data_IF_486989224020
#
_entry.id   IF_486989224020
#
_cell.length_a   1.000
_cell.length_b   1.000
_cell.length_c   1.000
_cell.angle_alpha   90.00
_cell.angle_beta   90.00
_cell.angle_gamma   90.00
#
_symmetry.space_group_name_H-M   'P 1'
#
loop_
_entity.id
_entity.type
_entity.pdbx_description
1 polymer ?
#
# COMPACT_ATOMS: atom_id res chain seq x y z
N UNK A 1 -26.74 12.46 -1.24
CA UNK A 1 -27.02 11.45 -2.11
C UNK A 1 -26.52 10.18 -2.14
N UNK A 2 -26.70 9.48 -1.15
CA UNK A 2 -25.97 8.53 -1.05
C UNK A 2 -24.62 8.12 -1.69
N UNK A 3 -23.30 7.43 -1.55
CA UNK A 3 -22.69 6.97 -2.07
C UNK A 3 -23.10 5.24 -2.38
N UNK A 4 -23.93 4.72 -3.37
CA UNK A 4 -23.92 3.08 -3.36
C UNK A 4 -22.80 2.47 -3.22
N UNK A 5 -22.37 1.97 -2.55
CA UNK A 5 -21.07 0.75 -2.25
C UNK A 5 -21.27 -0.07 -3.69
N UNK A 6 -20.38 0.43 -4.43
CA UNK A 6 -20.55 -0.44 -5.37
C UNK A 6 -19.99 -2.10 -5.74
N UNK A 7 -20.56 -2.45 -6.11
CA UNK A 7 -20.20 -4.48 -5.42
C UNK A 7 -19.35 -4.79 -5.90
N UNK A 8 -18.42 -5.42 -5.41
CA UNK A 8 -17.05 -5.63 -6.10
C UNK A 8 -18.03 -7.03 -7.10
N UNK A 9 -17.34 -7.24 -8.24
CA UNK A 9 -17.65 -8.33 -9.49
C UNK A 9 -16.08 -8.54 -9.45
N UNK A 10 -15.76 -9.94 -9.61
CA UNK A 10 -14.81 -11.05 -10.39
C UNK A 10 -15.17 -11.54 -11.24
N UNK A 11 -16.57 -11.96 -12.02
CA UNK A 11 -17.20 -12.54 -13.07
C UNK A 11 -15.40 -12.26 -14.23
N UNK A 12 -15.26 -13.51 -15.03
CA UNK A 12 -14.64 -12.97 -16.02
C UNK A 12 -14.82 -12.37 -17.02
N UNK A 13 -15.83 -12.29 -17.24
CA UNK A 13 -16.79 -11.28 -18.47
C UNK A 13 -16.68 -9.80 -17.94
N UNK A 14 -17.41 -9.29 -17.08
CA UNK A 14 -16.51 -8.25 -16.35
C UNK A 14 -15.03 -8.08 -16.04
N UNK A 15 -14.58 -8.53 -15.38
CA UNK A 15 -12.85 -7.99 -15.89
C UNK A 15 -12.57 -7.85 -16.65
N UNK A 16 -12.97 -8.62 -18.28
CA UNK A 16 -12.45 -8.11 -19.60
C UNK A 16 -13.04 -6.76 -19.96
N UNK A 17 -14.58 -6.62 -19.79
CA UNK A 17 -15.09 -5.32 -19.84
C UNK A 17 -14.40 -4.29 -18.98
N UNK A 18 -13.95 -4.30 -18.02
CA UNK A 18 -13.72 -3.83 -16.95
C UNK A 18 -12.28 -2.87 -17.56
N UNK A 19 -11.26 -4.08 -17.68
CA UNK A 19 -9.61 -3.77 -18.80
C UNK A 19 -10.17 -2.59 -19.57
N UNK A 20 -11.19 -3.11 -21.00
CA UNK A 20 -11.44 -2.31 -21.98
C UNK A 20 -11.90 -1.09 -21.52
N UNK A 21 -13.04 -0.68 -20.73
CA UNK A 21 -13.38 0.45 -20.20
C UNK A 21 -11.98 1.42 -19.95
N UNK A 22 -11.47 0.58 -19.12
CA UNK A 22 -9.91 1.20 -18.45
C UNK A 22 -8.86 1.61 -19.44
N UNK A 23 -8.97 1.19 -20.53
CA UNK A 23 -8.12 1.05 -21.87
C UNK A 23 -8.31 2.23 -22.56
N UNK A 24 -10.02 2.15 -22.98
CA UNK A 24 -10.44 3.38 -23.35
C UNK A 24 -10.45 4.83 -23.04
N UNK A 25 -10.39 4.91 -21.42
CA UNK A 25 -10.42 6.15 -20.68
C UNK A 25 -9.22 6.32 -20.56
N UNK A 26 -7.97 5.61 -20.63
CA UNK A 26 -6.44 6.26 -20.44
C UNK A 26 -5.94 6.53 -22.25
N UNK A 27 -6.88 6.12 -23.27
CA UNK A 27 -6.62 6.29 -24.44
C UNK A 27 -4.96 5.34 -24.48
N UNK A 28 -4.88 4.22 -24.63
CA UNK A 28 -4.01 3.35 -24.13
C UNK A 28 -4.16 2.18 -24.78
N UNK A 29 -3.39 1.45 -25.50
CA UNK A 29 -3.30 -0.34 -26.13
C UNK A 29 -3.45 -0.96 -24.97
N UNK A 30 -2.60 -0.80 -24.25
CA UNK A 30 -2.31 -1.52 -22.71
C UNK A 30 -2.04 -1.19 -21.03
N UNK A 31 -2.33 -1.79 -20.39
CA UNK A 31 -2.04 -1.20 -18.82
C UNK A 31 -0.59 -1.71 -18.66
N UNK A 32 0.00 -1.25 -17.70
CA UNK A 32 1.51 -1.47 -17.30
C UNK A 32 0.80 -2.50 -16.03
N UNK A 33 -0.08 -2.45 -15.29
CA UNK A 33 -0.33 -2.76 -14.17
C UNK A 33 -1.73 -2.64 -13.61
N UNK A 34 -2.77 -3.98 -13.87
CA UNK A 34 -3.99 -4.41 -13.74
C UNK A 34 -4.74 -5.12 -12.08
N UNK A 35 -5.10 -4.98 -11.24
CA UNK A 35 -5.52 -5.33 -10.28
C UNK A 35 -6.91 -5.74 -9.99
N UNK A 36 -7.05 -6.68 -9.29
CA UNK A 36 -8.06 -7.45 -8.75
C UNK A 36 -8.37 -6.15 -7.40
N UNK A 37 -9.61 -5.38 -6.96
CA UNK A 37 -9.52 -4.64 -6.36
C UNK A 37 -10.04 -4.88 -4.91
N UNK A 38 -9.58 -5.62 -3.31
CA UNK A 38 -9.79 -6.11 -2.48
C UNK A 38 -10.87 -7.47 -2.84
N UNK A 39 -10.04 -8.28 -3.62
CA UNK A 39 -10.70 -9.43 -3.32
C UNK A 39 -10.90 -10.33 -1.92
N UNK A 40 -11.43 -10.89 -1.90
CA UNK A 40 -12.40 -11.38 -0.66
C UNK A 40 -11.32 -13.40 -0.87
N UNK A 41 -11.46 -14.40 0.14
CA UNK A 41 -11.25 -15.36 -0.02
C UNK A 41 -11.89 -16.70 -1.38
N UNK A 42 -13.14 -16.13 -0.93
CA UNK A 42 -13.65 -16.26 -1.88
C UNK A 42 -13.61 -16.17 -3.51
N UNK A 43 -13.48 -15.01 -4.13
CA UNK A 43 -12.53 -14.52 -5.19
C UNK A 43 -11.86 -15.00 -5.70
N UNK A 44 -10.42 -15.33 -4.56
CA UNK A 44 -9.29 -15.83 -5.04
C UNK A 44 -8.98 -17.32 -5.10
N UNK A 45 -10.36 -17.80 -4.36
CA UNK A 45 -10.40 -19.30 -4.92
C UNK A 45 -10.72 -19.92 -6.17
N UNK A 46 -11.88 -18.64 -7.19
CA UNK A 46 -12.14 -19.28 -8.47
C UNK A 46 -11.17 -18.86 -8.77
N UNK A 47 -11.37 -20.08 -10.28
CA UNK A 47 -9.89 -20.03 -11.15
C UNK A 47 -10.35 -18.97 -12.36
N UNK A 48 -11.88 -18.73 -12.66
CA UNK A 48 -12.14 -18.22 -13.61
C UNK A 48 -11.70 -16.75 -13.55
N UNK A 49 -11.81 -15.63 -12.55
CA UNK A 49 -11.01 -14.31 -12.15
C UNK A 49 -9.26 -14.17 -12.99
N UNK A 50 -8.96 -15.64 -12.69
CA UNK A 50 -7.60 -15.86 -12.91
C UNK A 50 -6.97 -16.06 -14.21
N UNK A 51 -8.02 -16.71 -15.13
CA UNK A 51 -7.99 -17.42 -16.38
C UNK A 51 -7.74 -15.87 -17.28
N UNK A 52 -8.98 -14.95 -16.45
CA UNK A 52 -9.78 -13.82 -17.17
C UNK A 52 -7.82 -12.55 -17.43
N UNK A 53 -7.26 -12.47 -16.08
CA UNK A 53 -5.90 -11.70 -15.95
C UNK A 53 -5.07 -12.42 -17.15
N UNK A 54 -5.13 -14.26 -16.81
CA UNK A 54 -3.67 -14.38 -17.81
C UNK A 54 -4.19 -14.21 -19.23
N UNK A 55 -5.34 -14.07 -19.84
CA UNK A 55 -5.94 -13.90 -21.14
C UNK A 55 -5.70 -12.53 -21.28
N UNK A 56 -6.16 -11.65 -20.65
CA UNK A 56 -5.84 -9.77 -20.95
C UNK A 56 -4.07 -9.95 -21.49
N UNK A 57 -3.47 -10.87 -20.25
CA UNK A 57 -2.02 -10.66 -20.26
C UNK A 57 -1.89 -10.89 -21.96
N UNK A 58 -1.97 -12.43 -22.04
CA UNK A 58 -1.59 -12.91 -23.49
C UNK A 58 -2.00 -12.13 -24.51
N UNK A 59 -3.52 -11.52 -24.31
CA UNK A 59 -4.13 -10.65 -25.40
C UNK A 59 -2.92 -9.13 -25.49
N UNK A 60 -2.05 -9.00 -24.70
CA UNK A 60 -0.92 -7.79 -24.46
C UNK A 60 -1.93 -6.54 -23.56
N UNK A 61 -2.90 -6.42 -23.64
CA UNK A 61 -3.93 -5.90 -22.57
C UNK A 61 -3.24 -5.24 -21.68
N UNK A 62 -2.68 -5.85 -20.85
CA UNK A 62 -2.24 -5.63 -19.81
C UNK A 62 -0.58 -6.26 -19.48
N UNK A 63 0.13 -5.96 -18.75
CA UNK A 63 1.78 -5.97 -18.64
C UNK A 63 2.18 -7.01 -17.38
N UNK A 64 1.42 -6.75 -16.53
CA UNK A 64 1.27 -7.53 -15.06
C UNK A 64 -0.07 -7.30 -14.56
N UNK A 65 -0.40 -8.32 -13.94
CA UNK A 65 -0.86 -8.64 -13.12
C UNK A 65 -1.29 -8.43 -11.20
N UNK A 66 -2.19 -7.92 -10.77
CA UNK A 66 -2.13 -7.97 -9.11
C UNK A 66 -3.06 -8.42 -8.41
N UNK A 67 -3.07 -8.15 -6.93
CA UNK A 67 -4.21 -7.16 -6.07
C UNK A 67 -4.15 -6.32 -5.27
N UNK A 68 -5.57 -5.49 -5.41
CA UNK A 68 -4.89 -4.56 -4.06
C UNK A 68 -5.63 -5.03 -3.06
N UNK A 69 -5.39 -5.46 -1.99
CA UNK A 69 -5.81 -5.84 -0.73
C UNK A 69 -5.83 -5.05 0.30
N UNK A 70 -6.76 -5.21 1.34
CA UNK A 70 -7.42 -4.33 1.89
C UNK A 70 -6.94 -4.09 3.42
N UNK A 71 -7.53 -4.05 4.41
CA UNK A 71 -6.68 -3.60 5.88
C UNK A 71 -7.24 -4.66 6.27
N UNK A 72 -7.72 -6.12 6.25
CA UNK A 72 -8.44 -7.00 6.85
C UNK A 72 -7.53 -7.94 7.68
N UNK A 73 -7.73 -8.52 8.58
CA UNK A 73 -7.30 -9.41 9.21
C UNK A 73 -6.63 -10.89 8.66
N UNK A 74 -7.06 -10.82 7.16
CA UNK A 74 -7.34 -11.87 5.88
C UNK A 74 -6.24 -11.58 5.11
N UNK A 75 -5.98 -10.40 4.85
CA UNK A 75 -5.07 -9.77 3.61
C UNK A 75 -3.85 -10.60 3.73
N UNK A 76 -3.36 -11.45 4.80
CA UNK A 76 -1.67 -12.08 4.39
C UNK A 76 -2.65 -13.40 4.14
N UNK A 77 -3.68 -14.33 4.30
CA UNK A 77 -4.00 -15.54 4.15
C UNK A 77 -4.74 -15.15 2.76
N UNK A 78 -5.39 -14.34 2.14
CA UNK A 78 -5.06 -13.72 0.27
C UNK A 78 -3.85 -13.44 -0.35
N UNK A 79 -2.98 -13.21 0.39
CA UNK A 79 -1.90 -12.78 -0.46
C UNK A 79 -0.79 -14.37 -0.38
N UNK A 80 -1.20 -15.40 0.41
CA UNK A 80 -0.48 -16.79 0.24
C UNK A 80 -1.13 -17.33 -0.77
N UNK A 81 -2.26 -17.30 -0.84
CA UNK A 81 -3.38 -18.11 -1.70
C UNK A 81 -2.26 -17.42 -3.48
N UNK A 82 -2.29 -16.31 -3.32
CA UNK A 82 -2.36 -15.31 -5.17
C UNK A 82 -0.79 -15.46 -5.08
N UNK A 83 0.27 -15.83 -4.15
CA UNK A 83 1.47 -15.70 -4.63
C UNK A 83 1.72 -17.48 -4.63
N UNK A 84 1.54 -18.06 -4.07
CA UNK A 84 1.76 -19.75 -4.27
C UNK A 84 0.94 -20.51 -5.38
N UNK A 85 -0.56 -19.97 -5.36
CA UNK A 85 -1.24 -20.61 -6.36
C UNK A 85 -1.67 -19.92 -7.48
N UNK A 86 -1.51 -18.80 -7.69
CA UNK A 86 -1.58 -18.06 -8.83
C UNK A 86 -0.85 -17.09 -9.07
N UNK A 87 0.65 -16.82 -8.50
CA UNK A 87 1.51 -16.39 -8.74
C UNK A 87 1.52 -15.16 -9.74
N UNK A 88 0.49 -14.37 -8.75
CA UNK A 88 0.29 -12.80 -9.09
C UNK A 88 1.95 -12.06 -9.30
N UNK A 89 1.87 -10.91 -9.58
CA UNK A 89 3.40 -10.29 -10.28
C UNK A 89 3.66 -9.12 -9.52
N UNK A 90 2.19 -8.46 -8.73
CA UNK A 90 2.30 -7.73 -7.63
C UNK A 90 0.78 -7.52 -6.84
N UNK A 91 1.56 -7.11 -5.24
CA UNK A 91 0.84 -6.76 -4.44
C UNK A 91 0.87 -5.66 -3.96
N UNK A 92 -0.43 -5.13 -3.94
CA UNK A 92 -0.66 -3.75 -3.02
C UNK A 92 -1.27 -3.84 -1.84
N UNK A 93 -0.49 -3.39 -1.04
CA UNK A 93 -0.94 -3.22 0.63
C UNK A 93 -0.15 -2.17 1.60
N UNK A 94 -0.94 -1.78 2.73
CA UNK A 94 -0.38 -0.71 3.40
C UNK A 94 0.99 -1.41 4.32
N UNK A 95 1.72 -0.48 4.02
CA UNK A 95 3.04 -0.58 4.85
C UNK A 95 3.84 0.86 4.72
N UNK A 96 4.29 0.79 6.00
CA UNK A 96 4.33 1.83 6.83
C UNK A 96 5.37 1.81 7.84
N UNK A 97 6.21 2.58 8.57
CA UNK A 97 6.32 2.58 10.05
C UNK A 97 6.18 2.02 11.36
N UNK A 98 4.47 2.02 11.17
CA UNK A 98 3.69 1.69 12.19
C UNK A 98 2.50 0.55 11.33
N UNK A 99 2.15 0.67 10.41
CA UNK A 99 2.01 -0.90 9.51
C UNK A 99 2.92 -1.35 8.94
N UNK A 100 3.40 -2.57 9.95
CA UNK A 100 4.52 -3.42 9.07
C UNK A 100 4.33 -4.37 8.60
N UNK A 101 2.76 -4.83 9.08
CA UNK A 101 2.34 -6.53 8.95
C UNK A 101 1.25 -6.14 7.83
N UNK A 102 0.62 -6.72 6.92
CA UNK A 102 1.62 -8.45 6.42
C UNK A 102 2.65 -8.45 5.95
N UNK A 103 2.96 -7.16 5.42
CA UNK A 103 4.78 -7.40 4.44
C UNK A 103 5.39 -8.36 5.30
N UNK A 104 5.33 -8.11 6.56
CA UNK A 104 6.96 -8.97 7.58
C UNK A 104 6.65 -10.38 7.38
N UNK A 105 5.37 -10.78 7.53
CA UNK A 105 5.62 -12.12 7.67
C UNK A 105 5.16 -12.93 6.11
N UNK A 106 4.94 -12.25 4.84
CA UNK A 106 5.21 -12.40 3.60
C UNK A 106 6.59 -12.51 2.89
N UNK A 107 7.38 -11.70 3.48
CA UNK A 107 8.54 -11.17 2.40
C UNK A 107 9.11 -12.05 1.99
N UNK A 108 9.58 -13.31 2.59
CA UNK A 108 10.71 -14.50 2.46
C UNK A 108 9.80 -15.55 0.98
N UNK A 109 8.42 -14.92 0.60
CA UNK A 109 7.61 -15.58 0.41
C UNK A 109 7.51 -14.81 -0.88
N UNK A 110 7.07 -13.34 -0.85
CA UNK A 110 7.47 -12.40 -2.34
C UNK A 110 8.57 -12.54 -2.89
N UNK A 111 9.97 -13.12 -2.30
CA UNK A 111 11.27 -13.19 -2.61
C UNK A 111 11.02 -14.72 -3.65
N UNK A 112 10.83 -15.32 -3.26
CA UNK A 112 10.55 -16.70 -3.43
C UNK A 112 9.80 -16.99 -4.64
N UNK A 113 8.51 -16.18 -4.91
CA UNK A 113 7.93 -16.14 -6.15
C UNK A 113 8.05 -14.98 -6.94
N UNK A 114 8.69 -14.43 -6.53
CA UNK A 114 9.27 -13.20 -7.60
C UNK A 114 8.27 -11.95 -7.49
N UNK A 115 7.29 -11.94 -6.84
CA UNK A 115 6.44 -11.17 -6.47
C UNK A 115 7.10 -9.66 -6.19
N UNK A 116 6.44 -8.76 -6.59
CA UNK A 116 6.78 -7.44 -5.69
C UNK A 116 5.94 -6.96 -5.21
N UNK A 117 6.46 -5.85 -4.62
CA UNK A 117 4.85 -4.75 -3.83
C UNK A 117 4.90 -3.64 -3.98
N UNK A 118 3.39 -2.80 -4.00
CA UNK A 118 3.00 -1.49 -4.21
C UNK A 118 2.69 -0.96 -2.59
N UNK A 119 3.64 -0.50 -2.40
CA UNK A 119 3.45 -0.19 -0.72
C UNK A 119 2.72 1.20 -0.92
N UNK A 120 1.30 1.17 0.19
CA UNK A 120 0.64 2.45 -0.07
C UNK A 120 0.29 2.84 1.41
N UNK A 121 0.15 3.79 1.71
CA UNK A 121 0.19 4.88 3.00
C UNK A 121 1.28 5.36 3.75
N UNK A 122 2.79 5.20 2.57
CA UNK A 122 3.41 5.61 3.14
C UNK A 122 4.42 6.57 4.84
N UNK A 123 3.03 7.66 4.86
CA UNK A 123 3.09 8.29 5.89
C UNK A 123 1.28 7.75 6.79
N UNK A 124 1.15 7.00 6.80
CA UNK A 124 0.37 6.60 7.61
C UNK A 124 -0.91 7.22 8.15
N UNK A 125 -1.88 7.15 6.65
CA UNK A 125 -3.10 8.22 6.96
C UNK A 125 -2.46 9.88 7.31
N UNK A 126 -1.45 10.44 6.85
CA UNK A 126 -0.69 11.56 7.22
C UNK A 126 -0.29 12.08 8.88
N UNK A 127 -0.18 10.89 9.63
CA UNK A 127 0.59 10.86 11.22
C UNK A 127 1.50 10.94 10.75
N UNK A 128 2.48 11.01 9.59
CA UNK A 128 4.01 10.92 9.26
C UNK A 128 4.15 12.01 8.92
N UNK A 129 3.43 12.77 7.96
CA UNK A 129 3.80 13.77 6.50
C UNK A 129 4.06 15.23 7.57
N UNK A 130 3.39 15.14 8.14
CA UNK A 130 3.68 16.71 9.42
C UNK A 130 2.43 17.64 9.16
N UNK A 131 1.09 17.05 8.74
CA UNK A 131 0.02 17.82 8.05
C UNK A 131 -0.82 17.89 9.61
N UNK A 132 -0.77 17.41 10.70
CA UNK A 132 -0.96 16.83 12.06
C UNK A 132 -0.22 17.82 12.86
N UNK A 133 -0.89 18.33 13.75
CA UNK A 133 -0.45 18.45 15.05
C UNK A 133 -0.49 17.53 16.14
N UNK A 134 -0.05 16.32 16.35
CA UNK A 134 -0.29 15.10 16.98
C UNK A 134 -1.19 15.40 18.30
N UNK A 135 -1.24 17.25 19.05
CA UNK A 135 -1.62 17.31 20.24
C UNK A 135 -3.01 17.12 20.17
N UNK A 136 -3.38 17.92 19.00
CA UNK A 136 -4.66 17.96 18.66
C UNK A 136 -5.42 17.25 17.91
N UNK A 137 -5.03 16.56 17.65
CA UNK A 137 -5.77 14.78 17.13
C UNK A 137 -7.01 14.29 17.99
N UNK A 138 -7.96 14.64 18.22
CA UNK A 138 -8.87 14.02 18.64
C UNK A 138 -9.91 12.62 17.78
N UNK A 139 -9.59 11.63 18.56
CA UNK A 139 -9.95 10.12 17.77
C UNK A 139 -10.82 10.36 17.12
N UNK A 140 -12.37 11.06 17.25
CA UNK A 140 -12.78 11.27 16.04
C UNK A 140 -13.02 12.10 14.56
N UNK A 141 -11.66 12.55 14.92
CA UNK A 141 -11.17 13.10 13.44
C UNK A 141 -11.12 12.27 12.06
N UNK A 142 -10.99 11.11 12.07
CA UNK A 142 -11.32 9.95 11.62
C UNK A 142 -12.18 9.90 11.32
N UNK A 143 -13.16 9.84 12.13
CA UNK A 143 -14.74 8.86 11.88
C UNK A 143 -15.66 10.12 10.66
N UNK A 144 -15.50 10.97 10.30
CA UNK A 144 -16.05 12.32 9.61
C UNK A 144 -15.01 11.95 8.47
N UNK A 145 -13.93 11.38 7.75
CA UNK A 145 -13.79 11.72 6.52
C UNK A 145 -13.81 10.10 5.99
N UNK A 146 -14.71 9.71 4.67
CA UNK A 146 -14.57 8.85 3.95
C UNK A 146 -13.60 7.61 4.28
N UNK A 147 -12.57 7.78 4.93
CA UNK A 147 -11.90 6.72 5.34
C UNK A 147 -12.20 6.10 6.74
N UNK A 148 -13.19 5.26 7.02
CA UNK A 148 -13.36 4.22 8.20
C UNK A 148 -11.48 3.93 8.49
N UNK A 149 -11.26 4.46 9.12
CA UNK A 149 -9.86 4.60 10.23
C UNK A 149 -9.91 3.25 11.26
N UNK A 150 -9.53 1.72 10.39
CA UNK A 150 -10.13 0.41 11.73
C UNK A 150 -10.31 1.65 13.38
N UNK A 151 -10.55 0.68 14.15
CA UNK A 151 -10.18 0.53 16.02
C UNK A 151 -8.97 0.23 16.19
N UNK A 152 -7.80 -0.24 15.24
CA UNK A 152 -6.82 0.25 15.40
C UNK A 152 -5.81 1.53 15.67
N UNK A 153 -6.92 2.20 15.70
CA UNK A 153 -5.98 3.78 15.25
C UNK A 153 -5.58 4.33 16.76
N UNK A 154 -6.53 3.96 17.79
CA UNK A 154 -5.57 5.17 18.92
C UNK A 154 -4.19 4.15 19.41
N UNK A 155 -3.97 2.71 18.97
CA UNK A 155 -2.44 2.37 19.23
C UNK A 155 -1.26 3.11 17.93
N UNK A 156 -2.01 3.10 16.95
CA UNK A 156 -1.18 4.03 15.79
C UNK A 156 -1.24 5.48 16.08
N UNK A 157 -1.52 6.43 16.73
CA UNK A 157 -1.66 7.81 17.37
C UNK A 157 -0.22 6.91 18.07
N UNK A 158 -0.49 7.07 19.02
CA UNK A 158 0.90 6.51 20.31
C UNK A 158 2.21 6.74 19.34
N UNK A 159 1.86 5.26 18.78
CA UNK A 159 3.09 4.52 18.10
C UNK A 159 3.77 6.04 17.25
N UNK A 160 3.03 6.59 16.50
CA UNK A 160 2.82 7.95 15.49
C UNK A 160 3.81 8.59 16.29
N UNK A 161 3.11 9.32 17.54
CA UNK A 161 4.40 10.41 18.44
C UNK A 161 5.80 9.30 18.85
N UNK A 162 5.76 8.48 19.24
CA UNK A 162 6.91 7.52 19.20
C UNK A 162 7.71 7.70 18.04
N UNK A 163 7.78 7.65 17.24
CA UNK A 163 8.47 7.53 15.89
C UNK A 163 8.37 9.06 15.30
N UNK A 164 8.37 9.86 15.50
CA UNK A 164 8.26 11.44 15.37
C UNK A 164 8.95 12.03 16.41
N UNK A 165 8.98 11.64 17.68
CA UNK A 165 9.89 12.05 18.99
C UNK A 165 11.29 11.45 18.38
N UNK A 166 11.38 10.01 18.01
CA UNK A 166 12.85 9.43 17.17
C UNK A 166 13.60 10.15 16.49
N UNK A 167 12.54 10.85 15.45
CA UNK A 167 12.76 10.85 14.29
C UNK A 167 13.41 12.56 14.82
N UNK A 168 13.35 13.20 15.41
CA UNK A 168 13.72 14.50 16.29
C UNK A 168 15.05 14.55 17.08
N UNK A 169 15.02 13.32 17.83
CA UNK A 169 16.55 13.01 18.34
C UNK A 169 17.43 12.94 17.50
N UNK A 170 17.26 12.27 16.41
CA UNK A 170 18.13 11.98 15.31
C UNK A 170 18.11 13.15 14.19
N UNK A 171 17.58 14.61 14.25
CA UNK A 171 17.70 15.47 13.14
C UNK A 171 17.03 15.02 11.72
N UNK A 172 16.23 14.30 11.69
CA UNK A 172 15.55 13.48 10.45
C UNK A 172 14.06 13.77 10.26
N UNK A 173 13.55 14.25 9.56
CA UNK A 173 12.21 14.81 9.07
C UNK A 173 11.55 13.23 8.96
N UNK A 174 10.37 13.73 9.61
CA UNK A 174 9.16 12.13 9.75
C UNK A 174 8.51 11.75 8.39
N UNK A 175 8.66 12.55 8.04
CA UNK A 175 7.91 12.29 6.24
C UNK A 175 8.68 11.67 4.99
N UNK A 176 10.27 11.88 5.63
CA UNK A 176 11.59 11.53 4.49
C UNK A 176 11.59 10.03 5.45
N UNK A 177 11.89 9.86 6.67
CA UNK A 177 12.05 8.91 7.46
C UNK A 177 10.74 7.69 6.95
N UNK A 178 9.89 8.19 7.06
CA UNK A 178 8.60 6.96 6.23
C UNK A 178 8.35 6.83 5.06
N UNK A 179 8.88 7.70 4.12
CA UNK A 179 9.35 7.01 2.92
C UNK A 179 10.39 6.27 2.97
N UNK A 180 11.79 6.65 3.04
CA UNK A 180 12.46 6.17 2.69
C UNK A 180 12.51 4.51 3.65
N UNK A 181 12.23 4.65 4.46
CA UNK A 181 12.10 3.20 5.79
C UNK A 181 10.93 2.35 4.52
N UNK A 182 9.99 2.40 3.51
CA UNK A 182 9.60 1.83 2.83
C UNK A 182 10.12 1.64 1.39
N UNK A 183 10.83 2.12 0.61
CA UNK A 183 11.99 2.16 -0.11
C UNK A 183 13.02 1.34 0.41
N UNK A 184 13.16 1.07 1.50
CA UNK A 184 14.45 0.17 1.56
C UNK A 184 14.33 -1.12 2.03
N UNK A 185 12.73 -1.39 1.76
CA UNK A 185 12.57 -2.95 1.86
C UNK A 185 12.34 -3.23 0.83
N UNK A 186 13.80 -4.46 0.33
CA UNK A 186 13.73 -4.77 -1.30
C UNK A 186 12.13 -5.81 -1.70
N UNK A 187 11.60 -6.06 -1.23
CA UNK A 187 10.18 -7.03 -1.60
C UNK A 187 9.01 -5.81 -2.43
N UNK A 188 9.96 -4.03 -2.14
CA UNK A 188 8.64 -3.06 -2.36
C UNK A 188 9.55 -2.62 -3.82
N UNK A 189 8.41 -2.84 -4.69
CA UNK A 189 9.33 -1.75 -5.94
C UNK A 189 8.84 -0.04 -5.77
N UNK A 190 7.39 -0.17 -5.45
CA UNK A 190 7.21 1.80 -5.73
C UNK A 190 6.47 2.10 -4.76
N UNK A 191 6.26 3.25 -3.67
CA UNK A 191 5.89 3.84 -2.78
C UNK A 191 4.72 4.65 -3.49
N UNK A 192 3.36 4.52 -3.11
CA UNK A 192 2.09 5.18 -3.20
C UNK A 192 1.40 5.79 -2.33
N UNK A 193 1.84 7.48 -2.47
CA UNK A 193 1.63 8.31 -1.42
C UNK A 193 0.12 8.85 -1.33
N UNK A 194 -0.46 8.77 -0.61
CA UNK A 194 -2.22 9.95 -0.24
C UNK A 194 -1.48 11.54 -1.34
N UNK A 195 -1.70 11.98 -2.37
CA UNK A 195 -1.64 12.93 -3.18
C UNK A 195 -2.68 13.38 -3.30
N UNK A 196 -3.06 14.49 -2.10
CA UNK A 196 -4.20 15.88 -2.26
C UNK A 196 -4.49 16.74 -2.93
N UNK A 197 -3.44 16.96 -3.22
CA UNK A 197 -3.39 18.54 -4.21
C UNK A 197 -1.64 18.37 -4.79
N UNK A 198 -1.43 19.77 -4.95
CA UNK A 198 -0.71 20.43 -5.79
C UNK A 198 0.48 20.51 -5.10
N UNK A 199 0.13 20.67 -3.65
CA UNK A 199 1.36 21.22 -2.77
C UNK A 199 1.96 20.23 -2.43
N UNK A 200 1.19 19.01 -1.92
CA UNK A 200 1.72 17.57 -1.45
C UNK A 200 2.32 17.11 -2.43
N UNK A 201 1.75 16.86 -3.54
CA UNK A 201 2.99 16.46 -4.43
C UNK A 201 4.29 16.69 -4.69
N UNK A 202 4.21 18.67 -4.75
CA UNK A 202 5.55 19.09 -4.70
C UNK A 202 6.84 18.72 -3.46
N UNK A 203 6.14 18.41 -2.22
CA UNK A 203 6.75 18.04 -1.01
C UNK A 203 6.69 16.55 -1.37
N UNK A 204 6.19 15.61 -2.12
CA UNK A 204 6.71 14.39 -1.82
C UNK A 204 7.77 14.02 -2.79
N UNK A 205 8.06 15.01 -4.35
CA UNK A 205 8.52 15.06 -5.07
C UNK A 205 9.91 15.64 -4.33
N UNK A 206 10.03 16.66 -3.93
CA UNK A 206 11.00 16.59 -3.36
C UNK A 206 12.14 16.23 -2.30
N UNK A 207 10.99 15.31 -1.28
CA UNK A 207 11.62 14.61 -0.79
C UNK A 207 12.31 13.46 -1.43
N UNK A 208 11.79 12.94 -2.63
CA UNK A 208 12.57 12.00 -3.25
C UNK A 208 14.04 12.31 -4.27
N UNK A 209 13.77 13.63 -4.48
CA UNK A 209 14.24 14.80 -5.58
C UNK A 209 15.84 15.02 -4.56
N UNK A 210 16.06 14.94 -3.28
CA UNK A 210 17.47 15.57 -2.69
C UNK A 210 18.05 14.44 -2.93
N UNK A 211 19.29 14.79 -3.44
CA UNK A 211 20.62 13.66 -3.75
C UNK A 211 20.96 12.44 -2.66
N UNK A 212 20.52 13.42 -1.53
CA UNK A 212 20.78 12.74 -0.33
C UNK A 212 19.39 11.39 0.14
N UNK A 213 18.41 11.94 -0.61
CA UNK A 213 17.22 10.38 -0.59
C UNK A 213 17.69 9.08 -0.83
N UNK A 214 18.38 8.37 -0.88
CA UNK A 214 19.41 7.58 -0.99
C UNK A 214 20.15 7.04 0.06
N UNK A 215 20.06 8.17 0.79
CA UNK A 215 21.09 7.86 2.42
C UNK A 215 20.41 6.92 3.31
N UNK A 216 20.42 5.52 3.40
CA UNK A 216 19.91 4.50 4.21
C UNK A 216 19.68 5.19 5.86
N UNK A 217 18.56 4.86 6.43
CA UNK A 217 18.42 5.37 7.41
C UNK A 217 19.34 5.07 8.75
N UNK A 218 19.40 6.20 9.74
CA UNK A 218 20.72 5.55 10.55
C UNK A 218 20.17 4.14 11.06
N UNK A 219 21.71 3.14 11.59
CA UNK A 219 20.86 2.10 12.11
C UNK A 219 20.45 1.95 13.26
N UNK A 220 20.88 3.17 13.94
CA UNK A 220 20.13 2.96 15.39
C UNK A 220 19.00 3.40 15.33
N UNK A 221 18.34 4.40 14.44
CA UNK A 221 17.36 4.50 14.41
C UNK A 221 16.05 3.60 13.93
N UNK A 222 16.64 2.79 13.17
CA UNK A 222 16.29 1.30 12.50
C UNK A 222 15.72 0.41 13.77
N UNK A 223 17.15 0.51 14.48
CA UNK A 223 16.77 -0.97 15.90
C UNK A 223 16.40 -0.34 16.61
N UNK A 224 16.16 1.26 17.02
CA UNK A 224 15.17 2.07 17.82
C UNK A 224 13.73 1.79 17.19
N UNK A 225 13.45 1.88 16.33
CA UNK A 225 12.04 1.34 15.56
C UNK A 225 11.61 0.15 15.74
N UNK A 226 12.67 -0.93 15.53
CA UNK A 226 12.40 -2.63 15.71
C UNK A 226 12.07 -2.76 17.24
N UNK A 227 12.37 -2.06 18.43
CA UNK A 227 12.47 -2.04 19.64
C UNK A 227 10.38 -1.47 19.75
N UNK A 228 10.22 -0.94 19.14
CA UNK A 228 8.52 -1.06 18.82
C UNK A 228 7.90 -2.22 18.76
N UNK A 229 7.74 -2.55 19.73
CA UNK A 229 6.67 -3.79 19.69
C UNK A 229 5.48 -3.73 19.10
N UNK A 230 5.54 -4.12 17.91
CA UNK A 230 3.34 -4.15 17.45
C UNK A 230 3.28 -5.03 17.96
N UNK A 231 2.16 -4.40 19.43
CA UNK A 231 1.50 -5.92 19.66
C UNK A 231 -0.23 -5.67 19.44
#
# INVERSE_FOLDING_TARGET
EGSEIRKKNFDPDYISFACEQSLRRLNTDYIDIFQLHYPELTDVEMDGAFEAMQRLKEDGKILCWGAALDDTSRSGEIAEILTDDRVVEVIHLPYNLIEREPLKSLEDRLHRCETTVLARRPHCYGMLDGSFEMDSIEPNLFENEVISVPKKVSGAIELARKVIQLCREFDIDPRKAATQFVLENSAVASVLPNIKDSHSLREFVEDLGSQNSRSELPNDLVLSLDEFQFS
#
